data_IF_118047515759
#
_entry.id   IF_118047515759
#
_cell.length_a   1.000
_cell.length_b   1.000
_cell.length_c   1.000
_cell.angle_alpha   90.00
_cell.angle_beta   90.00
_cell.angle_gamma   90.00
#
_symmetry.space_group_name_H-M   'P 1'
#
loop_
_entity.id
_entity.type
_entity.pdbx_description
1 polymer ?
#
# COMPACT_ATOMS: atom_id res chain seq x y z
N UNK A 1 54.70 -0.21 -46.49
CA UNK A 1 53.70 -0.76 -47.21
C UNK A 1 52.44 -0.58 -47.00
N UNK A 2 51.97 0.24 -46.82
CA UNK A 2 51.05 0.97 -47.48
C UNK A 2 49.64 0.42 -47.49
N UNK A 3 48.14 1.53 -47.32
CA UNK A 3 46.90 1.41 -47.31
C UNK A 3 46.42 0.81 -49.04
N UNK A 4 45.15 0.92 -48.59
CA UNK A 4 43.69 1.42 -48.91
C UNK A 4 42.62 1.26 -48.49
N UNK A 5 41.83 2.13 -47.42
CA UNK A 5 41.08 3.31 -48.20
C UNK A 5 39.98 2.80 -48.96
N UNK A 6 38.21 3.47 -48.01
CA UNK A 6 37.04 4.24 -48.58
C UNK A 6 35.91 2.91 -48.45
N UNK A 7 34.72 2.92 -47.70
CA UNK A 7 34.24 4.15 -48.16
C UNK A 7 32.68 4.32 -46.87
N UNK A 8 32.42 6.18 -46.92
CA UNK A 8 31.44 6.11 -45.72
C UNK A 8 29.97 6.30 -46.48
N UNK A 9 29.08 5.26 -45.88
CA UNK A 9 27.67 5.89 -46.21
C UNK A 9 26.62 6.00 -45.12
N UNK A 10 26.05 7.04 -45.13
CA UNK A 10 25.56 8.29 -43.79
C UNK A 10 24.03 8.22 -44.67
N UNK A 11 23.55 7.92 -43.69
CA UNK A 11 21.84 7.65 -43.71
C UNK A 11 21.23 9.20 -43.19
N UNK A 12 20.72 9.55 -44.33
CA UNK A 12 19.94 10.74 -43.99
C UNK A 12 18.58 10.65 -43.48
N UNK A 13 17.79 11.82 -42.75
CA UNK A 13 16.47 11.58 -42.02
C UNK A 13 15.79 11.87 -43.26
N UNK A 14 14.65 11.48 -43.95
CA UNK A 14 13.78 12.05 -44.35
C UNK A 14 12.11 12.28 -43.74
N UNK A 15 12.00 13.58 -43.81
CA UNK A 15 11.18 14.47 -43.33
C UNK A 15 10.16 14.78 -44.26
N UNK A 16 8.26 14.20 -43.63
CA UNK A 16 7.56 14.11 -44.55
C UNK A 16 6.53 15.87 -44.02
N UNK A 17 6.35 16.68 -45.07
CA UNK A 17 5.70 17.39 -45.24
C UNK A 17 4.63 17.84 -46.41
N UNK A 18 3.76 18.06 -46.71
CA UNK A 18 2.59 17.90 -47.56
C UNK A 18 2.61 19.21 -48.61
N UNK A 19 2.22 19.26 -49.49
CA UNK A 19 2.38 19.94 -51.09
C UNK A 19 0.62 19.85 -51.45
N UNK A 20 0.68 21.06 -52.07
CA UNK A 20 -1.11 21.81 -52.22
C UNK A 20 -1.56 20.97 -53.31
N UNK A 21 -3.03 20.78 -53.53
CA UNK A 21 -3.85 20.99 -54.22
C UNK A 21 -3.57 21.55 -56.35
N UNK A 22 -4.39 21.04 -56.45
CA UNK A 22 -4.77 21.32 -57.97
C UNK A 22 -5.86 21.22 -58.57
N UNK A 23 -6.40 21.87 -59.22
CA UNK A 23 -7.42 22.39 -59.58
C UNK A 23 -8.70 22.07 -60.66
N UNK A 24 -9.93 21.83 -60.94
CA UNK A 24 -10.94 22.41 -62.35
C UNK A 24 -11.28 21.02 -62.95
N UNK A 25 -12.54 20.67 -63.41
CA UNK A 25 -13.99 21.73 -63.83
C UNK A 25 -14.84 20.79 -63.54
N UNK A 26 -15.80 21.44 -64.07
CA UNK A 26 -17.21 21.73 -64.52
C UNK A 26 -18.10 20.35 -64.98
N UNK A 27 -19.71 20.46 -64.49
CA UNK A 27 -20.81 20.67 -65.12
C UNK A 27 -22.20 20.97 -64.09
N UNK A 28 -22.44 21.75 -64.66
CA UNK A 28 -24.02 22.27 -64.49
C UNK A 28 -25.19 21.24 -64.16
N UNK A 29 -25.63 21.64 -63.21
CA UNK A 29 -27.58 21.94 -63.43
C UNK A 29 -28.45 22.48 -62.24
N UNK A 30 -28.81 23.72 -62.57
CA UNK A 30 -30.23 23.99 -62.34
C UNK A 30 -31.19 23.90 -60.06
N UNK A 31 -31.49 24.82 -59.69
CA UNK A 31 -32.41 25.59 -59.13
C UNK A 31 -33.52 24.63 -58.61
N UNK A 32 -33.37 25.00 -56.76
CA UNK A 32 -34.65 25.10 -56.48
C UNK A 32 -34.49 26.07 -54.93
N UNK A 33 -34.76 27.14 -54.78
CA UNK A 33 -34.68 28.53 -53.64
C UNK A 33 -36.28 28.20 -53.25
N UNK A 34 -36.41 27.36 -51.89
CA UNK A 34 -37.74 27.83 -51.10
C UNK A 34 -37.72 28.82 -50.31
N UNK A 35 -38.10 29.82 -50.49
CA UNK A 35 -38.28 31.07 -49.01
C UNK A 35 -39.61 30.52 -48.29
N UNK A 36 -39.51 30.14 -47.10
CA UNK A 36 -40.55 30.22 -45.98
C UNK A 36 -40.47 31.15 -45.11
N UNK A 37 -40.95 32.44 -44.81
CA UNK A 37 -41.24 33.23 -43.71
C UNK A 37 -41.99 33.01 -42.84
N UNK A 38 -42.44 32.75 -41.78
CA UNK A 38 -42.90 33.49 -40.36
C UNK A 38 -41.95 33.26 -39.45
N UNK A 39 -42.28 33.94 -38.07
CA UNK A 39 -43.35 34.94 -37.58
C UNK A 39 -42.55 35.49 -36.08
N UNK A 40 -42.80 36.87 -35.71
CA UNK A 40 -41.99 37.19 -34.76
C UNK A 40 -43.29 36.90 -33.64
N UNK A 41 -42.60 36.09 -32.57
CA UNK A 41 -43.41 35.45 -31.54
C UNK A 41 -43.50 36.21 -30.14
N UNK A 42 -44.11 36.31 -29.30
CA UNK A 42 -44.04 37.37 -28.02
C UNK A 42 -43.19 36.75 -27.33
N UNK A 43 -42.48 38.51 -26.34
CA UNK A 43 -41.81 37.92 -25.21
C UNK A 43 -42.79 37.63 -24.19
N UNK A 44 -41.79 36.18 -23.32
CA UNK A 44 -42.39 35.57 -22.42
C UNK A 44 -41.55 36.46 -21.39
N UNK A 45 -41.52 36.99 -20.43
CA UNK A 45 -41.54 37.31 -19.04
C UNK A 45 -41.10 35.85 -18.52
N UNK A 46 -39.15 34.95 -18.50
CA UNK A 46 -38.88 34.71 -17.63
C UNK A 46 -39.00 35.11 -15.90
N UNK A 47 -39.85 34.38 -15.25
CA UNK A 47 -39.85 34.69 -13.76
C UNK A 47 -38.42 34.04 -13.06
N UNK A 48 -37.17 34.98 -12.78
CA UNK A 48 -36.22 34.25 -12.21
C UNK A 48 -36.71 33.50 -11.14
N UNK A 49 -37.11 32.34 -11.30
CA UNK A 49 -36.90 31.05 -10.22
C UNK A 49 -35.19 31.87 -9.58
N UNK A 50 -35.82 32.07 -8.12
CA UNK A 50 -34.75 32.23 -7.21
C UNK A 50 -33.66 31.44 -7.42
N UNK A 51 -32.52 30.71 -7.71
CA UNK A 51 -31.49 30.02 -7.38
C UNK A 51 -30.84 29.96 -6.14
N UNK A 52 -31.60 29.52 -5.06
CA UNK A 52 -31.02 29.45 -4.01
C UNK A 52 -29.31 29.04 -3.95
N UNK A 53 -28.08 29.92 -3.71
CA UNK A 53 -26.78 30.17 -3.79
C UNK A 53 -26.53 28.65 -2.51
N UNK A 54 -26.57 27.69 -3.30
CA UNK A 54 -25.55 26.54 -2.41
C UNK A 54 -24.66 27.32 -2.04
N UNK A 55 -24.62 27.82 -0.47
CA UNK A 55 -23.75 28.33 0.16
C UNK A 55 -22.48 26.93 0.36
N UNK A 56 -21.29 27.22 -0.78
CA UNK A 56 -20.20 26.22 -0.87
C UNK A 56 -19.52 26.88 0.16
N UNK A 57 -19.23 26.64 1.64
CA UNK A 57 -17.85 27.12 1.99
C UNK A 57 -16.82 26.42 1.86
N UNK A 58 -15.49 26.93 1.23
CA UNK A 58 -14.57 26.80 0.70
C UNK A 58 -13.73 26.89 1.93
N UNK A 59 -13.53 25.41 2.74
CA UNK A 59 -12.55 25.37 4.16
C UNK A 59 -11.52 26.09 3.87
N UNK A 60 -10.65 26.94 4.02
CA UNK A 60 -9.33 26.76 3.47
C UNK A 60 -8.52 26.05 4.56
N UNK A 61 -7.86 25.00 4.13
CA UNK A 61 -7.15 24.20 4.58
C UNK A 61 -5.71 25.17 5.02
N UNK A 62 -5.43 26.16 6.00
CA UNK A 62 -4.04 26.08 6.39
C UNK A 62 -3.00 25.33 6.29
N UNK A 63 -2.57 25.33 5.39
CA UNK A 63 -0.87 24.34 5.28
C UNK A 63 0.24 24.68 6.05
N UNK A 64 -0.19 25.86 7.08
CA UNK A 64 0.74 26.17 7.69
C UNK A 64 0.63 25.61 9.47
N UNK A 65 -0.21 25.00 9.86
CA UNK A 65 -0.61 24.16 11.31
C UNK A 65 0.37 23.20 11.24
N UNK A 66 0.64 22.20 10.30
CA UNK A 66 1.01 20.75 10.47
C UNK A 66 2.87 21.19 10.17
N UNK A 67 3.76 20.53 11.04
CA UNK A 67 5.48 20.39 10.84
C UNK A 67 5.34 19.30 9.63
N UNK A 68 6.21 19.84 8.45
CA UNK A 68 6.61 19.19 7.48
C UNK A 68 7.07 17.70 7.88
N UNK A 69 7.01 16.71 6.96
CA UNK A 69 7.87 15.73 7.41
C UNK A 69 9.11 15.87 8.16
N UNK A 70 9.32 15.47 9.19
CA UNK A 70 10.89 15.53 9.99
C UNK A 70 11.54 16.38 10.28
N UNK A 71 10.47 17.82 10.60
CA UNK A 71 10.44 18.94 11.44
C UNK A 71 10.37 18.72 12.83
N UNK A 72 11.01 19.25 13.82
CA UNK A 72 11.24 18.98 15.03
C UNK A 72 10.24 20.12 15.18
N UNK A 73 8.87 19.89 15.70
CA UNK A 73 8.01 20.83 16.15
C UNK A 73 7.93 20.78 18.01
N UNK A 74 7.85 21.82 18.40
CA UNK A 74 7.76 21.37 20.03
C UNK A 74 6.39 20.68 20.78
N UNK A 75 5.67 20.89 19.70
CA UNK A 75 4.29 20.04 19.86
C UNK A 75 4.79 18.28 19.55
N UNK A 76 5.89 17.69 19.08
CA UNK A 76 5.89 16.38 18.63
C UNK A 76 6.77 16.01 18.67
N UNK A 77 7.08 15.34 19.61
CA UNK A 77 7.92 14.14 19.51
C UNK A 77 8.48 13.44 18.51
N UNK A 78 9.56 13.20 18.15
CA UNK A 78 10.38 12.22 17.20
C UNK A 78 9.89 10.56 17.56
N UNK A 79 9.50 9.75 16.44
CA UNK A 79 8.89 8.26 17.37
C UNK A 79 10.29 8.00 17.96
N UNK A 80 11.32 7.96 17.49
CA UNK A 80 12.51 7.22 18.64
C UNK A 80 12.11 7.40 19.84
N UNK A 81 11.93 8.49 20.56
CA UNK A 81 11.26 9.45 21.49
C UNK A 81 10.28 9.02 22.24
N UNK A 82 9.34 7.99 21.77
CA UNK A 82 8.12 7.64 22.05
C UNK A 82 8.25 6.07 22.58
N UNK A 83 8.36 6.13 24.55
CA UNK A 83 8.43 4.94 24.84
C UNK A 83 7.03 4.62 25.66
N UNK A 84 5.98 5.73 26.44
CA UNK A 84 4.77 5.11 26.99
C UNK A 84 4.16 5.92 26.57
N UNK A 85 2.50 5.18 26.65
CA UNK A 85 0.88 6.08 26.12
C UNK A 85 0.61 6.83 26.53
N UNK A 86 1.32 7.76 27.27
CA UNK A 86 1.33 9.15 27.64
C UNK A 86 2.52 10.11 26.73
N UNK A 87 2.99 10.08 25.51
CA UNK A 87 3.67 10.41 25.11
C UNK A 87 2.97 10.36 23.74
N UNK A 88 1.73 9.79 23.76
CA UNK A 88 1.13 9.41 22.41
C UNK A 88 -0.47 10.33 22.84
N UNK A 89 -0.47 11.39 24.15
CA UNK A 89 -1.27 12.10 23.96
C UNK A 89 -0.66 13.31 23.35
N UNK A 90 -1.81 13.95 23.02
CA UNK A 90 -1.53 15.13 21.82
C UNK A 90 -1.85 16.75 22.96
N UNK A 91 -1.08 17.61 22.73
CA UNK A 91 -1.09 18.81 23.12
C UNK A 91 -2.09 19.65 23.39
N UNK A 92 -3.09 19.70 21.93
CA UNK A 92 -4.52 19.73 21.97
C UNK A 92 -4.58 21.13 21.25
N UNK A 93 -5.76 21.48 20.16
CA UNK A 93 -5.66 22.74 19.46
C UNK A 93 -6.13 24.20 20.39
N UNK A 94 -5.75 25.18 20.07
CA UNK A 94 -6.08 26.71 20.42
C UNK A 94 -7.44 26.52 20.53
N UNK A 95 -8.27 27.73 21.43
CA UNK A 95 -9.74 27.96 20.99
C UNK A 95 -9.58 28.43 19.78
N UNK A 96 -11.00 28.34 19.36
CA UNK A 96 -11.23 29.03 18.28
C UNK A 96 -10.65 28.58 17.18
N UNK A 97 -9.75 27.48 16.94
CA UNK A 97 -8.98 26.76 15.78
C UNK A 97 -9.65 25.30 15.41
N UNK A 98 -9.71 25.33 13.93
CA UNK A 98 -10.34 23.65 14.33
C UNK A 98 -8.94 22.85 13.79
N UNK A 99 -9.18 22.09 14.84
CA UNK A 99 -7.89 21.01 15.02
C UNK A 99 -7.55 20.09 14.13
N UNK A 100 -6.26 19.61 13.83
CA UNK A 100 -5.77 19.26 12.83
C UNK A 100 -5.54 17.88 13.40
N UNK A 101 -5.34 16.02 12.68
CA UNK A 101 -5.50 15.09 13.28
C UNK A 101 -4.33 15.23 14.04
N UNK A 102 -2.87 15.86 13.70
CA UNK A 102 -2.10 15.74 15.14
C UNK A 102 -1.94 16.40 16.28
N UNK A 103 -3.44 17.37 16.50
CA UNK A 103 -3.97 18.09 17.71
C UNK A 103 -4.73 17.19 18.39
N UNK A 104 -5.41 16.03 18.18
CA UNK A 104 -6.83 15.33 18.56
C UNK A 104 -6.30 14.03 18.55
N UNK A 105 -5.38 13.50 17.34
CA UNK A 105 -5.21 11.94 17.36
C UNK A 105 -4.47 11.50 18.83
N UNK A 106 -5.14 10.21 19.20
CA UNK A 106 -4.71 9.79 20.51
C UNK A 106 -4.00 8.35 20.53
N UNK A 107 -3.12 7.74 21.08
CA UNK A 107 -2.66 6.14 21.34
C UNK A 107 -2.10 5.40 19.73
N UNK A 108 -3.11 4.65 19.46
CA UNK A 108 -2.22 4.13 18.57
C UNK A 108 -2.59 4.41 17.06
N UNK A 109 -3.76 5.55 16.76
CA UNK A 109 -4.15 6.58 15.45
C UNK A 109 -3.03 7.73 15.62
N UNK A 110 -2.36 8.20 16.52
CA UNK A 110 -1.47 9.18 16.90
C UNK A 110 0.31 8.32 16.45
N UNK A 111 0.24 7.11 17.04
CA UNK A 111 1.84 6.42 16.55
C UNK A 111 1.47 6.03 15.67
N UNK A 112 0.32 5.73 14.62
CA UNK A 112 0.56 5.21 13.41
C UNK A 112 0.70 7.00 12.07
N UNK A 113 0.22 8.22 12.72
CA UNK A 113 -0.06 9.38 11.83
C UNK A 113 1.62 9.48 12.03
N UNK A 114 2.53 9.63 13.16
CA UNK A 114 3.64 9.68 13.77
C UNK A 114 4.59 9.07 12.43
N UNK A 115 4.38 8.05 12.69
CA UNK A 115 5.22 6.82 12.14
C UNK A 115 5.48 7.19 11.13
N UNK A 116 4.21 7.22 10.18
CA UNK A 116 3.50 7.83 8.68
C UNK A 116 4.57 9.12 8.65
N UNK A 117 4.56 10.39 9.41
CA UNK A 117 5.05 11.28 8.88
C UNK A 117 6.80 11.34 8.70
N UNK A 118 6.92 10.27 9.65
CA UNK A 118 8.54 10.04 9.28
C UNK A 118 8.70 8.81 8.00
N UNK A 119 7.80 8.14 7.62
CA UNK A 119 8.14 7.74 6.22
C UNK A 119 8.38 5.31 7.13
N UNK A 120 8.03 5.80 8.70
CA UNK A 120 7.92 4.71 8.87
C UNK A 120 6.56 3.98 8.87
N UNK A 121 6.27 2.79 7.81
CA UNK A 121 5.15 2.30 8.38
C UNK A 121 4.80 1.11 9.81
N UNK A 122 4.38 1.55 11.01
CA UNK A 122 4.82 0.87 12.20
C UNK A 122 3.78 -0.11 12.34
N UNK A 123 2.26 -0.62 11.37
CA UNK A 123 2.43 -1.85 11.40
C UNK A 123 2.25 -2.80 10.50
N UNK A 124 3.43 -2.81 9.41
CA UNK A 124 4.06 -3.71 8.48
C UNK A 124 2.75 -3.77 7.51
N UNK A 125 2.11 -3.18 6.42
CA UNK A 125 0.82 -3.74 5.80
C UNK A 125 1.50 -4.28 4.61
N UNK A 126 2.62 -5.02 4.46
CA UNK A 126 3.36 -4.81 3.22
C UNK A 126 2.83 -6.33 2.74
N UNK A 127 2.87 -6.81 1.78
CA UNK A 127 2.37 -8.44 1.27
C UNK A 127 3.80 -8.95 1.67
N UNK A 128 3.63 -10.47 1.82
CA UNK A 128 4.98 -11.27 2.00
C UNK A 128 5.80 -11.23 0.29
N UNK A 129 7.08 -11.08 0.62
CA UNK A 129 8.15 -10.78 -0.03
C UNK A 129 7.54 -12.40 -1.65
N UNK A 130 7.55 -11.73 -2.98
CA UNK A 130 7.06 -12.93 -3.49
C UNK A 130 8.36 -12.96 -5.15
N UNK A 131 9.27 -12.03 -4.60
CA UNK A 131 9.99 -11.80 -5.42
C UNK A 131 10.73 -12.39 -5.88
N UNK A 132 11.32 -13.65 -4.88
CA UNK A 132 12.32 -14.68 -4.78
C UNK A 132 11.60 -16.13 -4.39
N UNK A 133 11.93 -17.26 -4.92
CA UNK A 133 11.75 -18.77 -3.87
C UNK A 133 12.70 -18.48 -2.86
N UNK A 134 12.46 -18.72 -1.74
CA UNK A 134 12.73 -18.69 -0.17
C UNK A 134 13.61 -20.66 -0.76
N UNK A 135 14.68 -20.41 -0.15
CA UNK A 135 15.52 -22.14 0.09
C UNK A 135 15.97 -22.37 1.25
N UNK A 136 16.24 -23.24 1.49
CA UNK A 136 16.50 -23.90 2.93
C UNK A 136 17.77 -22.65 3.42
N UNK A 137 18.98 -22.73 2.49
CA UNK A 137 19.86 -21.53 2.95
C UNK A 137 19.67 -20.20 2.93
N UNK A 138 18.67 -19.79 2.30
CA UNK A 138 18.26 -18.10 2.51
C UNK A 138 16.75 -18.52 2.12
N UNK A 139 16.12 -18.38 3.36
CA UNK A 139 14.64 -17.92 3.41
C UNK A 139 14.18 -17.18 3.54
N UNK A 140 12.62 -17.41 3.29
CA UNK A 140 12.06 -15.99 3.29
C UNK A 140 11.58 -14.87 4.17
N UNK A 141 12.63 -14.43 5.78
CA UNK A 141 12.16 -14.21 6.70
C UNK A 141 10.99 -13.38 6.97
N UNK A 142 10.19 -13.65 8.00
CA UNK A 142 8.90 -13.20 8.67
C UNK A 142 9.13 -12.46 9.83
N UNK A 143 8.99 -11.61 10.10
CA UNK A 143 9.21 -10.81 11.64
C UNK A 143 7.35 -11.35 12.17
N UNK A 144 8.02 -11.96 13.07
CA UNK A 144 6.48 -12.34 14.38
C UNK A 144 6.81 -11.47 15.60
N UNK A 145 5.86 -11.02 16.56
CA UNK A 145 6.27 -10.15 18.11
C UNK A 145 5.25 -11.50 18.69
N UNK A 146 4.40 -12.48 18.15
CA UNK A 146 3.92 -13.68 19.06
C UNK A 146 4.38 -15.16 18.83
N UNK A 147 4.38 -16.07 19.60
CA UNK A 147 4.53 -17.44 19.28
C UNK A 147 4.39 -18.25 18.29
N UNK A 148 3.26 -17.74 17.58
CA UNK A 148 2.89 -18.29 16.09
C UNK A 148 3.12 -17.16 15.65
N UNK A 149 3.27 -17.46 13.67
CA UNK A 149 2.96 -16.84 12.80
C UNK A 149 2.08 -17.43 11.46
N UNK A 150 1.15 -17.11 11.09
CA UNK A 150 1.04 -17.43 9.81
C UNK A 150 1.45 -16.63 8.42
N UNK A 151 1.48 -17.16 7.57
CA UNK A 151 1.96 -16.76 6.44
C UNK A 151 1.30 -17.66 5.50
N UNK A 152 0.19 -16.80 4.41
CA UNK A 152 0.23 -17.36 3.24
C UNK A 152 0.67 -17.16 1.98
N UNK A 153 1.07 -18.53 1.04
CA UNK A 153 2.04 -18.02 -0.25
C UNK A 153 1.07 -18.88 -1.39
N UNK A 154 1.31 -17.60 -1.98
CA UNK A 154 0.81 -17.98 -3.29
C UNK A 154 2.09 -18.09 -4.23
N UNK A 155 2.56 -18.23 -3.97
CA UNK A 155 4.15 -18.85 -4.87
C UNK A 155 4.90 -17.82 -5.39
N UNK A 156 5.88 -18.06 -6.60
CA UNK A 156 7.07 -17.09 -6.61
C UNK A 156 6.89 -17.64 -8.40
N UNK A 157 6.70 -16.86 -9.60
CA UNK A 157 6.24 -15.50 -9.26
C UNK A 157 4.61 -15.09 -8.34
N UNK A 158 4.60 -14.25 -7.88
CA UNK A 158 2.92 -14.33 -7.17
C UNK A 158 1.73 -14.54 -7.56
N UNK A 159 0.59 -15.52 -6.89
CA UNK A 159 -0.25 -15.70 -7.86
C UNK A 159 -0.02 -16.99 -8.52
N UNK A 160 1.51 -17.75 -8.23
CA UNK A 160 1.45 -18.78 -9.38
C UNK A 160 0.42 -20.17 -8.56
N UNK A 161 0.23 -19.46 -7.47
CA UNK A 161 -0.96 -20.79 -7.25
C UNK A 161 -1.32 -20.56 -6.02
N UNK A 162 -2.62 -21.37 -5.98
CA UNK A 162 -3.63 -21.12 -4.36
C UNK A 162 -3.33 -20.97 -3.19
N UNK A 163 -3.77 -19.93 -2.57
CA UNK A 163 -3.00 -19.44 -1.43
C UNK A 163 -2.76 -20.75 -0.82
N UNK A 164 -1.10 -21.01 -0.01
CA UNK A 164 -1.08 -22.30 0.93
C UNK A 164 -0.96 -21.45 2.22
N UNK A 165 -2.13 -21.61 3.48
CA UNK A 165 -1.38 -20.88 4.87
C UNK A 165 -0.85 -22.15 5.48
N UNK A 166 0.50 -21.74 6.09
CA UNK A 166 1.50 -22.27 6.85
C UNK A 166 1.52 -21.40 8.17
N UNK A 167 1.67 -22.22 9.12
CA UNK A 167 2.13 -21.75 10.64
C UNK A 167 3.70 -22.38 10.55
N UNK A 168 3.91 -20.91 11.56
CA UNK A 168 5.65 -21.06 12.08
C UNK A 168 5.57 -21.05 13.66
N UNK A 169 5.96 -21.83 14.31
CA UNK A 169 6.23 -21.29 15.86
C UNK A 169 7.88 -21.54 15.86
N UNK A 170 7.52 -20.52 17.02
CA UNK A 170 9.29 -20.59 18.03
C UNK A 170 9.55 -21.69 18.35
N UNK A 171 8.88 -23.02 18.36
CA UNK A 171 9.54 -24.33 18.40
C UNK A 171 10.17 -25.20 17.21
N UNK A 172 8.91 -24.72 15.95
CA UNK A 172 8.93 -24.77 14.38
C UNK A 172 9.24 -23.65 14.10
N UNK A 173 9.92 -22.88 13.55
CA UNK A 173 10.36 -21.50 13.03
C UNK A 173 10.66 -21.70 11.46
N UNK A 174 10.61 -23.16 10.82
CA UNK A 174 10.48 -23.07 9.45
C UNK A 174 9.56 -23.70 8.63
N UNK A 175 9.12 -23.54 8.06
CA UNK A 175 8.10 -23.83 7.40
C UNK A 175 8.26 -23.87 5.74
N UNK A 176 7.59 -25.09 4.98
CA UNK A 176 8.01 -25.46 3.45
C UNK A 176 6.49 -25.37 2.86
N UNK A 177 6.37 -24.54 1.80
CA UNK A 177 5.46 -24.39 1.02
C UNK A 177 5.14 -26.08 0.54
N UNK A 178 3.89 -26.63 0.41
CA UNK A 178 3.90 -27.79 -0.05
C UNK A 178 3.66 -27.75 -1.78
N UNK A 179 3.42 -26.93 -2.39
CA UNK A 179 3.08 -26.34 -3.75
C UNK A 179 4.43 -26.14 -4.30
N UNK A 180 4.73 -25.01 -3.87
CA UNK A 180 6.05 -24.47 -4.60
C UNK A 180 7.33 -24.33 -3.88
N UNK A 181 7.27 -25.05 -2.88
CA UNK A 181 8.48 -25.32 -2.19
C UNK A 181 8.90 -24.24 -1.82
N UNK A 182 8.57 -22.50 -1.80
CA UNK A 182 9.28 -22.17 -0.87
C UNK A 182 9.44 -22.14 0.97
N UNK A 183 10.23 -21.56 1.04
CA UNK A 183 11.07 -21.72 2.21
C UNK A 183 10.73 -20.47 2.98
N UNK A 184 9.92 -20.83 4.26
CA UNK A 184 9.85 -19.49 5.18
C UNK A 184 10.43 -19.57 6.78
N UNK A 185 11.04 -18.54 7.06
CA UNK A 185 11.85 -18.81 8.34
C UNK A 185 11.12 -18.00 9.44
N UNK A 186 10.17 -17.55 10.24
CA UNK A 186 9.99 -17.14 11.43
C UNK A 186 11.11 -16.95 12.45
N UNK A 187 11.16 -14.76 12.23
CA UNK A 187 12.24 -14.23 13.33
C UNK A 187 11.27 -13.78 14.18
N UNK A 188 11.75 -13.80 15.43
CA UNK A 188 10.93 -13.71 16.52
C UNK A 188 11.44 -12.32 17.35
N UNK A 189 10.83 -11.06 17.57
CA UNK A 189 10.94 -9.91 17.60
C UNK A 189 10.56 -8.86 18.98
N UNK A 190 9.70 -9.93 19.20
CA UNK A 190 8.78 -10.08 21.04
C UNK A 190 9.49 -9.75 22.18
N UNK A 191 9.11 -9.05 22.78
CA UNK A 191 9.67 -9.31 24.22
C UNK A 191 9.94 -10.84 24.59
N UNK A 192 11.01 -10.56 25.33
CA UNK A 192 11.35 -12.45 25.53
C UNK A 192 10.39 -12.87 27.13
N UNK A 193 9.75 -12.42 27.25
CA UNK A 193 9.02 -12.24 28.86
C UNK A 193 7.73 -12.57 28.06
N UNK A 194 6.66 -13.15 27.91
CA UNK A 194 4.93 -13.37 27.68
C UNK A 194 4.69 -12.80 28.85
N UNK A 195 4.29 -11.72 28.65
CA UNK A 195 3.11 -10.99 29.30
C UNK A 195 1.47 -11.62 29.64
N UNK A 196 1.59 -12.67 28.49
CA UNK A 196 0.11 -13.28 28.57
C UNK A 196 -0.23 -14.74 29.49
N UNK A 197 0.36 -14.55 30.61
CA UNK A 197 0.35 -14.89 32.25
C UNK A 197 -0.72 -14.22 32.86
N UNK A 198 -1.95 -13.99 31.82
CA UNK A 198 -3.30 -13.21 32.47
C UNK A 198 -3.70 -14.15 32.85
N UNK A 199 -4.14 -15.00 33.96
CA UNK A 199 -5.06 -16.37 35.06
C UNK A 199 -6.21 -15.62 34.53
N UNK A 200 -6.92 -16.38 33.70
CA UNK A 200 -8.17 -16.74 33.24
C UNK A 200 -9.26 -17.81 34.27
N UNK A 201 -9.29 -16.83 35.52
CA UNK A 201 -10.47 -18.03 36.03
C UNK A 201 -11.54 -18.10 35.51
N UNK A 202 -11.67 -19.15 34.98
CA UNK A 202 -12.83 -19.71 34.39
C UNK A 202 -12.08 -21.18 34.24
N UNK A 203 -13.13 -21.97 34.35
CA UNK A 203 -13.07 -23.29 34.26
C UNK A 203 -13.13 -23.88 32.72
N UNK A 204 -12.22 -25.35 32.31
CA UNK A 204 -12.51 -26.06 30.48
C UNK A 204 -12.29 -24.59 29.87
N UNK A 205 -10.95 -24.48 29.36
CA UNK A 205 -9.99 -25.36 28.08
C UNK A 205 -8.70 -24.88 28.84
N UNK A 206 -7.69 -26.27 28.61
CA UNK A 206 -6.65 -25.98 29.21
C UNK A 206 -5.38 -25.38 27.96
N UNK A 207 -5.16 -23.81 27.67
CA UNK A 207 -4.02 -23.89 27.06
C UNK A 207 -2.77 -23.75 28.27
N UNK A 208 -2.04 -24.81 28.00
CA UNK A 208 -0.98 -24.48 28.85
C UNK A 208 0.05 -24.05 28.17
N UNK A 209 0.66 -22.27 27.82
CA UNK A 209 1.27 -22.37 26.98
C UNK A 209 2.51 -21.78 27.77
N UNK A 210 3.24 -22.40 28.53
CA UNK A 210 4.35 -22.31 28.72
C UNK A 210 5.97 -22.79 29.07
N UNK A 211 5.87 -24.08 28.70
CA UNK A 211 6.82 -24.96 28.27
C UNK A 211 7.26 -25.86 27.28
N UNK A 212 6.74 -24.88 25.98
CA UNK A 212 7.58 -25.44 24.53
C UNK A 212 6.67 -26.72 24.12
N UNK A 213 5.60 -26.82 24.34
CA UNK A 213 4.86 -27.76 24.41
C UNK A 213 3.50 -27.69 23.09
N UNK A 214 4.08 -27.14 22.14
CA UNK A 214 3.08 -26.79 20.93
C UNK A 214 2.92 -28.43 19.77
N UNK A 215 4.33 -29.62 20.42
CA UNK A 215 4.04 -30.63 20.08
C UNK A 215 2.75 -31.45 20.69
N UNK A 216 1.53 -30.86 20.43
CA UNK A 216 0.36 -31.65 20.76
C UNK A 216 0.82 -32.72 19.53
N UNK A 217 0.71 -34.48 19.82
CA UNK A 217 0.97 -35.49 19.50
C UNK A 217 -0.19 -35.94 18.41
N UNK A 218 -0.52 -34.74 17.72
CA UNK A 218 -1.88 -34.81 16.69
C UNK A 218 -1.83 -33.65 15.56
N UNK A 219 -0.82 -32.56 16.24
CA UNK A 219 -0.99 -32.10 14.45
C UNK A 219 -0.32 -32.59 13.35
N UNK A 220 -1.42 -32.60 12.51
CA UNK A 220 -0.45 -33.09 10.82
C UNK A 220 0.87 -32.72 10.82
N UNK A 221 1.53 -33.46 10.16
CA UNK A 221 3.50 -33.53 10.03
C UNK A 221 3.40 -32.38 8.84
N UNK A 222 3.84 -31.49 9.28
CA UNK A 222 4.54 -30.04 7.65
C UNK A 222 4.87 -31.24 7.36
N UNK A 223 5.50 -30.27 5.86
CA UNK A 223 6.47 -31.05 4.91
C UNK A 223 7.90 -30.69 5.66
N UNK A 224 8.54 -29.11 6.76
CA UNK A 224 9.38 -29.33 8.07
C UNK A 224 9.68 -29.99 8.52
N UNK A 225 8.69 -31.42 9.22
CA UNK A 225 9.40 -32.28 9.96
C UNK A 225 9.57 -33.36 8.66
N UNK A 226 9.84 -33.72 7.67
CA UNK A 226 10.67 -34.56 6.79
C UNK A 226 11.71 -34.27 6.28
N UNK A 227 11.88 -33.10 6.83
CA UNK A 227 13.70 -32.26 6.11
C UNK A 227 14.57 -32.93 7.04
N UNK A 228 15.78 -33.39 6.21
CA UNK A 228 16.52 -34.20 8.17
C UNK A 228 17.26 -33.00 8.49
N UNK A 229 17.78 -33.17 9.78
CA UNK A 229 18.21 -32.53 10.97
C UNK A 229 19.13 -31.74 10.07
N UNK A 230 20.13 -32.32 9.05
CA UNK A 230 21.14 -32.32 8.56
C UNK A 230 21.04 -30.74 7.30
N UNK A 231 20.21 -30.49 6.93
CA UNK A 231 19.51 -29.24 6.32
C UNK A 231 18.75 -28.61 6.99
N UNK A 232 18.35 -28.24 8.30
CA UNK A 232 17.25 -27.82 9.17
C UNK A 232 18.28 -26.20 9.44
#
# INVERSE_FOLDING_TARGET
>A
MAQPRLGLGIHAIAKVAPSPLSTSSHLTVAMFVRRVASGLAKRAAFRPVAARPFSSSFARFDAHSDPKPGQTSNKVKPFEEIENEHDLMPSGAQPGTVPTDIDQATGLERLEILGKMQGIDVFDMKPLDASRKGTMKEPIVVRSFGDEQYVGCTGCPADSHVVNWLTMSRDRPIERCPECGSVYKMDYVGPQESHDAHGHHGADVGHADTDGSHNFGGEPKTLADFVRPEYR
#
